data_IF_688116285827
#
_entry.id   IF_688116285827
#
_cell.length_a   1.000
_cell.length_b   1.000
_cell.length_c   1.000
_cell.angle_alpha   90.00
_cell.angle_beta   90.00
_cell.angle_gamma   90.00
#
_symmetry.space_group_name_H-M   'P 1'
#
loop_
_entity.id
_entity.type
_entity.pdbx_description
1 polymer ?
#
# COMPACT_ATOMS: atom_id res chain seq x y z
N UNK A 1 4.90 -5.21 61.46
CA UNK A 1 4.07 -4.14 62.21
C UNK A 1 3.67 -3.59 60.93
N UNK A 2 2.87 -4.47 60.21
CA UNK A 2 2.49 -3.57 58.56
C UNK A 2 1.03 -3.24 58.78
N UNK A 3 1.05 -2.36 59.84
CA UNK A 3 -0.48 -1.55 60.07
C UNK A 3 -0.71 -0.62 59.34
N UNK A 4 0.26 -0.03 58.38
CA UNK A 4 -0.45 0.96 57.83
C UNK A 4 -0.89 -0.06 56.15
N UNK A 5 -0.49 -0.80 56.18
CA UNK A 5 -0.90 -1.68 54.60
C UNK A 5 -2.97 -2.34 55.17
N UNK A 6 -3.18 -2.82 56.09
CA UNK A 6 -4.15 -3.06 56.93
C UNK A 6 -5.17 -1.80 57.09
N UNK A 7 -4.52 -1.05 57.04
CA UNK A 7 -5.88 0.58 57.07
C UNK A 7 -5.71 1.36 55.95
N UNK A 8 -5.64 0.76 54.84
CA UNK A 8 -5.77 1.17 53.33
C UNK A 8 -7.43 0.71 52.97
N UNK A 9 -7.67 2.12 52.83
CA UNK A 9 -8.92 1.80 51.70
C UNK A 9 -8.98 0.79 51.03
N UNK A 10 -10.50 -0.19 50.79
CA UNK A 10 -10.20 -0.91 49.86
C UNK A 10 -10.62 -0.86 48.48
N UNK A 11 -10.89 0.62 48.75
CA UNK A 11 -11.25 1.43 47.01
C UNK A 11 -10.31 2.54 46.96
N UNK A 12 -9.43 2.28 45.72
CA UNK A 12 -9.11 3.27 45.33
C UNK A 12 -8.97 3.94 44.01
N UNK A 13 -9.50 5.06 43.41
CA UNK A 13 -9.76 5.45 42.34
C UNK A 13 -8.76 6.53 41.56
N UNK A 14 -8.12 6.30 40.75
CA UNK A 14 -7.37 7.22 40.06
C UNK A 14 -8.13 8.45 39.44
N UNK A 15 -9.17 8.31 39.03
CA UNK A 15 -10.20 8.79 37.57
C UNK A 15 -9.33 8.55 36.34
N UNK A 16 -10.15 9.14 35.31
CA UNK A 16 -9.59 8.91 33.71
C UNK A 16 -8.44 9.21 33.77
N UNK A 17 -7.16 8.53 33.23
CA UNK A 17 -5.82 8.88 33.10
C UNK A 17 -5.62 8.35 31.48
N UNK A 18 -5.23 9.49 31.15
CA UNK A 18 -4.96 9.26 29.77
C UNK A 18 -3.32 8.30 29.51
N UNK A 19 -3.58 7.30 28.90
CA UNK A 19 -2.08 6.61 28.27
C UNK A 19 -0.82 7.38 27.72
N UNK A 20 0.11 7.62 27.90
CA UNK A 20 1.29 8.39 27.40
C UNK A 20 1.16 7.54 26.02
N UNK A 21 1.67 6.77 25.99
CA UNK A 21 2.23 5.89 24.69
C UNK A 21 1.39 4.53 24.70
N UNK A 22 2.07 3.97 23.16
CA UNK A 22 1.22 2.47 22.69
C UNK A 22 2.37 1.70 23.62
N UNK A 23 1.77 0.59 24.04
CA UNK A 23 2.41 -0.36 24.80
C UNK A 23 1.64 -1.61 25.85
N UNK A 24 2.22 -2.20 25.57
CA UNK A 24 1.51 -3.35 26.96
C UNK A 24 1.44 -2.91 28.41
N UNK A 25 0.42 -2.73 28.81
CA UNK A 25 0.17 -2.18 30.18
C UNK A 25 -0.59 -3.12 31.31
N UNK A 26 0.00 -3.50 32.56
CA UNK A 26 0.01 -4.19 33.25
C UNK A 26 -1.24 -3.85 34.30
N UNK A 27 -1.92 -3.03 34.40
CA UNK A 27 -2.80 -1.90 35.60
C UNK A 27 -3.95 -3.49 36.41
N UNK A 28 -4.16 -4.28 35.97
CA UNK A 28 -5.09 -5.57 36.32
C UNK A 28 -4.67 -6.33 37.45
N UNK A 29 -4.21 -6.15 38.15
CA UNK A 29 -4.09 -7.41 39.43
C UNK A 29 -5.01 -7.03 40.75
N UNK A 30 -5.66 -7.95 41.12
CA UNK A 30 -6.10 -8.53 42.21
C UNK A 30 -5.44 -8.19 43.60
N UNK A 31 -5.36 -8.02 44.84
CA UNK A 31 -5.20 -8.12 45.79
C UNK A 31 -6.09 -8.80 46.77
N UNK A 32 -5.69 -10.35 46.92
CA UNK A 32 -6.34 -11.00 48.08
C UNK A 32 -5.63 -11.02 49.13
N UNK A 33 -6.40 -10.30 50.19
CA UNK A 33 -6.18 -9.97 51.47
C UNK A 33 -4.96 -11.23 52.28
N UNK A 34 -4.60 -12.22 51.42
CA UNK A 34 -3.78 -13.04 51.96
C UNK A 34 -2.37 -13.10 51.22
N UNK A 35 -2.07 -12.21 50.33
CA UNK A 35 -0.98 -11.75 49.52
C UNK A 35 -0.93 -13.58 48.42
N UNK A 36 -1.75 -14.43 48.49
CA UNK A 36 -1.37 -15.74 48.18
C UNK A 36 -1.79 -15.79 46.72
N UNK A 37 -2.48 -14.40 45.50
CA UNK A 37 -2.98 -14.52 44.74
C UNK A 37 -2.45 -13.03 43.72
N UNK A 38 -1.43 -13.69 43.31
CA UNK A 38 -0.59 -12.07 42.74
C UNK A 38 -0.29 -12.27 41.24
N UNK A 39 -1.53 -12.43 40.86
CA UNK A 39 -1.62 -12.81 38.80
C UNK A 39 -2.05 -11.71 38.19
N UNK A 40 -1.40 -11.03 37.40
CA UNK A 40 -1.99 -10.56 36.32
C UNK A 40 -3.12 -11.05 35.90
N UNK A 41 -4.69 -10.07 36.06
CA UNK A 41 -6.06 -10.79 36.04
C UNK A 41 -6.14 -10.28 34.09
N UNK A 42 -6.05 -9.28 33.68
CA UNK A 42 -5.60 -8.36 32.40
C UNK A 42 -4.92 -7.58 32.09
N UNK A 43 -4.68 -7.33 30.90
CA UNK A 43 -3.51 -6.65 30.37
C UNK A 43 -4.38 -5.65 29.11
N UNK A 44 -4.19 -4.80 29.00
CA UNK A 44 -3.96 -3.56 28.47
C UNK A 44 -2.94 -3.48 27.30
N UNK A 45 -3.48 -3.58 25.76
CA UNK A 45 -2.46 -2.80 24.81
C UNK A 45 -2.73 -2.21 24.07
N UNK A 46 -2.63 -0.81 24.35
CA UNK A 46 -2.57 0.12 23.07
C UNK A 46 -1.53 0.43 21.90
N UNK A 47 -2.39 0.62 20.70
CA UNK A 47 -1.39 0.55 19.56
C UNK A 47 -2.31 1.83 18.68
N UNK A 48 -1.27 2.19 18.28
CA UNK A 48 -1.03 3.74 17.38
C UNK A 48 -2.11 3.52 15.79
N UNK A 49 -2.59 2.41 16.19
CA UNK A 49 -3.56 2.10 14.82
C UNK A 49 -5.12 1.52 15.29
N UNK A 50 -5.87 1.94 14.12
CA UNK A 50 -7.15 1.33 14.53
C UNK A 50 -7.52 0.04 14.00
N UNK A 51 -8.07 -0.92 14.84
CA UNK A 51 -8.26 -2.41 14.22
C UNK A 51 -9.68 -2.63 14.82
N UNK A 52 -9.71 -3.93 14.54
CA UNK A 52 -11.48 -4.66 14.70
C UNK A 52 -11.41 -5.95 14.55
N UNK A 53 -11.45 -6.37 15.36
CA UNK A 53 -11.60 -7.49 15.75
C UNK A 53 -13.50 -8.70 15.52
N UNK A 54 -13.61 -9.74 14.74
CA UNK A 54 -14.86 -10.21 14.37
C UNK A 54 -14.79 -11.47 13.91
N UNK A 55 -15.45 -11.88 14.99
CA UNK A 55 -16.05 -13.71 14.44
C UNK A 55 -16.30 -13.74 13.31
N UNK A 56 -15.95 -14.31 12.13
CA UNK A 56 -16.69 -14.65 11.02
C UNK A 56 -17.08 -16.04 10.88
N UNK A 57 -18.47 -16.60 10.54
CA UNK A 57 -18.81 -18.07 10.63
C UNK A 57 -19.04 -18.01 9.11
N UNK A 58 -19.22 -19.37 9.01
CA UNK A 58 -19.88 -19.68 7.92
C UNK A 58 -21.43 -18.74 6.65
N UNK A 59 -21.85 -18.30 7.28
CA UNK A 59 -22.54 -17.10 7.16
C UNK A 59 -21.89 -15.68 6.13
N UNK A 60 -22.46 -15.30 5.39
CA UNK A 60 -22.76 -13.73 4.90
C UNK A 60 -22.39 -12.88 5.88
N UNK A 61 -21.06 -12.02 6.02
CA UNK A 61 -20.91 -10.79 6.96
C UNK A 61 -20.24 -10.15 6.55
N UNK A 62 -19.94 -8.84 7.11
CA UNK A 62 -18.92 -8.00 6.88
C UNK A 62 -18.22 -7.01 7.94
N UNK A 63 -16.64 -6.54 7.55
CA UNK A 63 -16.15 -6.00 8.63
C UNK A 63 -15.87 -4.27 8.47
N UNK A 64 -16.87 -3.12 9.05
CA UNK A 64 -15.97 -2.58 8.68
C UNK A 64 -15.59 -1.39 9.89
N UNK A 65 -14.37 -0.67 9.37
CA UNK A 65 -13.09 -0.02 9.82
C UNK A 65 -12.79 1.24 8.61
N UNK A 66 -13.32 2.43 9.37
CA UNK A 66 -12.93 4.00 9.12
C UNK A 66 -13.39 4.07 7.28
N UNK A 67 -14.59 3.42 7.12
CA UNK A 67 -15.75 3.47 5.93
C UNK A 67 -14.82 2.60 4.92
N UNK A 68 -14.28 1.45 5.27
CA UNK A 68 -13.70 0.58 4.84
C UNK A 68 -14.57 -0.42 4.74
N UNK A 69 -14.95 -1.56 4.33
CA UNK A 69 -16.08 -2.52 4.22
C UNK A 69 -15.05 -3.91 3.52
N UNK A 70 -14.84 -4.54 4.19
CA UNK A 70 -14.34 -6.07 4.31
C UNK A 70 -15.98 -6.97 3.93
N UNK A 71 -16.47 -7.81 2.76
CA UNK A 71 -17.51 -7.91 3.14
C UNK A 71 -17.06 -9.69 2.39
N UNK A 72 -17.32 -10.31 3.42
CA UNK A 72 -17.84 -12.36 3.57
C UNK A 72 -18.67 -12.59 3.05
N UNK A 73 -18.76 -13.23 1.66
CA UNK A 73 -19.54 -14.23 0.83
C UNK A 73 -19.95 -15.34 1.87
N UNK A 74 -21.07 -16.21 1.72
CA UNK A 74 -21.91 -16.95 2.52
C UNK A 74 -20.75 -18.74 2.19
N UNK A 75 -19.93 -19.26 3.13
CA UNK A 75 -19.24 -19.90 3.09
C UNK A 75 -17.99 -19.50 2.08
N UNK A 76 -17.22 -18.58 2.67
CA UNK A 76 -16.31 -18.01 2.12
C UNK A 76 -15.14 -18.56 3.02
N UNK A 77 -15.61 -18.97 4.59
CA UNK A 77 -14.64 -19.95 5.70
C UNK A 77 -15.03 -21.11 5.84
N UNK A 78 -14.10 -22.18 5.94
CA UNK A 78 -15.05 -23.56 6.36
C UNK A 78 -15.14 -23.22 7.78
N UNK A 79 -14.59 -22.73 8.62
CA UNK A 79 -14.86 -22.51 10.03
C UNK A 79 -15.01 -21.41 10.67
N UNK A 80 -15.33 -20.92 11.69
CA UNK A 80 -15.37 -19.90 11.91
C UNK A 80 -14.49 -19.26 12.94
N UNK A 81 -13.75 -18.06 12.04
CA UNK A 81 -12.71 -18.04 12.65
C UNK A 81 -12.89 -16.52 13.21
N UNK A 82 -12.04 -15.91 14.06
CA UNK A 82 -11.70 -14.32 14.24
C UNK A 82 -11.12 -13.83 13.36
N UNK A 83 -10.97 -13.05 12.67
CA UNK A 83 -10.30 -11.76 11.64
C UNK A 83 -10.45 -10.48 12.28
N UNK A 84 -9.24 -10.32 12.44
CA UNK A 84 -8.75 -8.99 12.62
C UNK A 84 -8.26 -7.96 11.23
N UNK A 85 -9.12 -7.22 11.11
CA UNK A 85 -8.76 -6.05 10.22
C UNK A 85 -7.86 -4.79 10.86
N UNK A 86 -7.39 -4.60 10.31
CA UNK A 86 -6.11 -3.10 10.90
C UNK A 86 -5.83 -1.98 10.01
N UNK A 87 -6.23 -1.17 10.22
CA UNK A 87 -5.39 0.27 9.06
C UNK A 87 -4.13 0.73 9.26
N UNK A 88 -3.58 0.87 8.75
CA UNK A 88 -2.17 1.27 8.79
C UNK A 88 -1.92 2.58 7.58
N UNK A 89 -0.77 3.73 8.34
CA UNK A 89 -0.26 4.89 7.74
C UNK A 89 0.42 4.38 6.83
N UNK A 90 0.97 5.52 6.23
CA UNK A 90 2.48 5.80 5.37
C UNK A 90 3.05 5.08 6.04
N UNK A 91 3.91 5.83 7.32
CA UNK A 91 4.88 5.72 8.10
C UNK A 91 4.65 3.83 8.33
N UNK A 92 3.77 3.19 9.17
CA UNK A 92 4.01 1.83 9.25
C UNK A 92 3.91 1.12 8.12
N UNK A 93 3.35 1.28 6.59
CA UNK A 93 3.39 0.44 5.73
C UNK A 93 4.96 0.49 5.44
N UNK A 94 5.90 1.96 5.94
CA UNK A 94 7.05 1.91 5.35
C UNK A 94 7.94 1.37 5.88
N UNK A 95 7.66 1.09 6.85
CA UNK A 95 8.24 0.38 8.49
C UNK A 95 8.16 -1.07 8.35
N UNK A 96 7.42 -1.67 7.74
CA UNK A 96 6.96 -2.89 7.56
C UNK A 96 7.93 -3.17 6.34
N UNK A 97 7.90 -2.41 4.77
CA UNK A 97 8.38 -2.84 4.02
C UNK A 97 9.68 -3.14 4.17
N UNK A 98 10.34 -1.95 4.84
CA UNK A 98 12.05 -1.69 5.37
C UNK A 98 12.06 -3.15 6.13
N UNK A 99 11.70 -3.71 6.98
CA UNK A 99 11.95 -4.57 8.46
C UNK A 99 11.93 -6.01 6.88
N UNK A 100 11.00 -6.14 6.09
CA UNK A 100 10.81 -7.26 5.39
C UNK A 100 12.01 -6.81 4.29
N UNK A 101 12.80 -5.86 4.07
CA UNK A 101 13.91 -6.30 2.86
C UNK A 101 13.12 -5.49 1.77
N UNK A 102 11.96 -5.26 1.71
CA UNK A 102 11.01 -4.67 0.45
C UNK A 102 11.45 -3.34 -0.19
N UNK A 103 12.97 -3.21 -0.56
CA UNK A 103 13.51 -1.46 -1.29
C UNK A 103 12.27 -1.66 -2.72
N UNK A 104 11.18 -2.30 -2.66
CA UNK A 104 10.76 -2.36 -4.14
C UNK A 104 9.50 -0.84 -4.12
N UNK A 105 9.16 -0.24 -3.27
CA UNK A 105 8.09 0.89 -3.36
C UNK A 105 8.98 1.74 -2.70
N UNK A 106 8.88 2.90 -3.99
CA UNK A 106 9.63 4.29 -3.26
C UNK A 106 8.70 4.92 -2.35
N UNK A 107 9.34 5.34 -1.40
CA UNK A 107 7.87 5.96 -0.46
C UNK A 107 7.16 7.32 -0.80
N UNK A 108 7.42 7.84 -1.93
CA UNK A 108 6.65 8.92 -2.88
C UNK A 108 5.23 8.08 -3.51
N UNK A 109 5.16 6.69 -3.79
CA UNK A 109 4.67 6.02 -4.49
C UNK A 109 3.43 5.56 -3.96
N UNK A 110 3.77 5.25 -2.19
CA UNK A 110 2.80 4.81 -1.29
C UNK A 110 1.75 5.96 -1.19
N UNK A 111 0.06 5.52 -1.36
CA UNK A 111 -0.92 5.95 -0.51
C UNK A 111 -0.30 6.28 0.74
N UNK A 112 -1.48 6.96 1.56
CA UNK A 112 -1.23 7.58 2.94
C UNK A 112 -1.63 6.40 3.59
N UNK A 113 -2.83 5.54 3.53
CA UNK A 113 -3.56 4.28 3.88
C UNK A 113 -3.10 2.78 3.40
N UNK A 114 -3.43 1.75 4.45
CA UNK A 114 -3.09 0.51 4.14
C UNK A 114 -3.85 -0.23 4.84
N UNK A 115 -3.61 -1.37 4.71
CA UNK A 115 -4.85 -2.62 5.65
C UNK A 115 -3.97 -3.64 5.63
N UNK A 116 -4.46 -4.36 7.11
CA UNK A 116 -3.89 -5.69 7.12
C UNK A 116 -5.35 -6.67 7.53
N UNK A 117 -5.07 -7.73 6.97
CA UNK A 117 -6.26 -9.03 7.37
C UNK A 117 -5.14 -10.33 7.60
N UNK A 118 -5.42 -10.45 9.58
CA UNK A 118 -5.25 -11.19 10.11
C UNK A 118 -6.42 -12.50 10.31
N UNK A 119 -5.71 -13.66 10.19
CA UNK A 119 -4.99 -14.62 9.96
C UNK A 119 -3.90 -14.35 8.76
N UNK A 120 -2.51 -13.99 8.44
CA UNK A 120 -2.00 -14.02 7.23
C UNK A 120 -1.94 -15.17 6.32
N UNK A 121 -2.31 -16.06 6.82
CA UNK A 121 -1.58 -17.63 6.60
C UNK A 121 -3.36 -17.99 6.15
N UNK A 122 -4.56 -17.31 6.36
CA UNK A 122 -6.01 -17.91 6.44
C UNK A 122 -6.30 -17.57 4.66
N UNK A 123 -6.22 -18.87 4.04
CA UNK A 123 -7.09 -19.10 3.11
C UNK A 123 -8.35 -19.05 2.75
N UNK A 124 -9.38 -18.20 2.37
CA UNK A 124 -10.82 -18.08 2.03
C UNK A 124 -11.21 -18.81 0.90
N UNK A 125 -12.34 -19.76 1.15
CA UNK A 125 -12.84 -20.62 -0.12
C UNK A 125 -13.28 -20.36 -0.72
N UNK A 126 -13.71 -18.69 -0.59
CA UNK A 126 -14.37 -18.03 -1.82
C UNK A 126 -13.66 -16.58 -1.50
N UNK A 127 -13.54 -15.94 -2.38
CA UNK A 127 -13.15 -14.47 -2.84
C UNK A 127 -13.78 -13.93 -1.57
N UNK A 128 -13.78 -12.60 -1.17
CA UNK A 128 -13.82 -11.45 0.16
C UNK A 128 -13.75 -10.51 -0.84
N UNK A 129 -14.61 -9.49 -0.71
CA UNK A 129 -14.82 -8.32 -1.41
C UNK A 129 -14.07 -7.09 -0.58
N UNK A 130 -13.13 -6.61 -1.03
CA UNK A 130 -13.04 -5.25 -0.13
C UNK A 130 -12.97 -3.75 -1.17
N UNK A 131 -14.03 -3.12 -0.11
CA UNK A 131 -14.28 -1.98 -0.93
C UNK A 131 -13.52 -0.39 -0.14
N UNK A 132 -12.69 0.23 -0.46
CA UNK A 132 -12.22 1.31 0.25
C UNK A 132 -12.04 2.59 0.16
N UNK A 133 -12.71 3.27 0.36
CA UNK A 133 -13.28 4.78 0.49
C UNK A 133 -11.99 5.38 -0.59
N UNK A 134 -12.55 6.26 -1.80
CA UNK A 134 -11.59 6.91 -2.56
C UNK A 134 -11.06 8.30 -1.69
N UNK A 135 -11.45 8.65 -0.98
CA UNK A 135 -10.79 9.85 0.07
C UNK A 135 -9.74 9.44 0.62
N UNK A 136 -9.57 7.99 0.95
CA UNK A 136 -8.49 7.22 1.73
C UNK A 136 -7.03 7.10 0.49
N UNK A 137 -7.20 7.31 -0.57
CA UNK A 137 -6.53 7.09 -1.50
C UNK A 137 -6.88 7.97 -2.56
N UNK A 138 -5.95 9.16 -2.48
CA UNK A 138 -6.18 10.33 -3.14
C UNK A 138 -6.40 10.00 -5.08
N UNK A 139 -7.71 10.89 -5.56
CA UNK A 139 -8.16 10.28 -6.03
C UNK A 139 -7.86 10.15 -7.96
N UNK A 140 -6.63 10.19 -7.78
CA UNK A 140 -5.81 9.60 -8.94
C UNK A 140 -6.53 7.91 -9.78
N UNK A 141 -6.72 7.91 -10.82
CA UNK A 141 -7.46 7.30 -11.48
C UNK A 141 -7.23 5.90 -12.06
N UNK A 142 -5.83 5.42 -10.86
CA UNK A 142 -5.03 4.12 -11.20
C UNK A 142 -4.46 3.65 -10.42
N UNK A 143 -5.40 3.14 -9.51
CA UNK A 143 -4.55 2.79 -7.81
C UNK A 143 -4.01 1.47 -8.60
N UNK A 144 -2.82 1.15 -8.18
CA UNK A 144 -2.28 -0.33 -7.70
C UNK A 144 -2.68 -0.79 -6.49
N UNK A 145 -2.74 -2.25 -6.20
CA UNK A 145 -2.85 -2.66 -5.28
C UNK A 145 -1.65 -3.54 -5.17
N UNK A 146 -0.73 -4.13 -3.97
CA UNK A 146 0.16 -4.69 -3.50
C UNK A 146 -0.32 -5.81 -2.39
N UNK A 147 -0.63 -7.29 -2.83
CA UNK A 147 -0.49 -7.84 -1.26
C UNK A 147 0.72 -8.36 -0.81
N UNK A 148 1.03 -8.89 0.40
CA UNK A 148 2.31 -9.56 0.59
C UNK A 148 2.25 -9.67 1.96
N UNK A 149 2.55 -11.24 2.05
CA UNK A 149 3.10 -11.81 3.56
C UNK A 149 3.82 -10.70 4.21
N UNK A 150 3.21 -10.93 5.58
CA UNK A 150 4.30 -9.93 6.60
C UNK A 150 5.45 -10.80 6.88
N UNK A 151 5.71 -12.07 6.53
CA UNK A 151 6.84 -12.83 6.81
C UNK A 151 7.91 -12.81 5.78
N UNK A 152 7.33 -11.86 4.75
CA UNK A 152 8.35 -11.77 3.74
C UNK A 152 7.98 -12.58 2.28
N UNK A 153 8.42 -12.29 1.26
CA UNK A 153 7.60 -13.22 -0.36
C UNK A 153 7.34 -12.13 -1.27
N UNK A 154 7.08 -12.75 -2.38
CA UNK A 154 6.69 -12.05 -3.49
C UNK A 154 5.69 -11.10 -3.44
N UNK A 155 5.37 -10.06 -4.11
CA UNK A 155 4.34 -8.89 -3.82
C UNK A 155 3.35 -9.74 -4.70
N UNK A 156 2.20 -9.55 -4.95
CA UNK A 156 1.31 -10.10 -5.82
C UNK A 156 0.12 -8.83 -6.47
N UNK A 157 0.46 -8.04 -7.47
CA UNK A 157 -0.90 -7.04 -7.88
C UNK A 157 -2.12 -7.59 -7.84
N UNK A 158 -3.26 -6.98 -7.56
CA UNK A 158 -4.24 -7.31 -7.17
C UNK A 158 -4.85 -6.36 -8.57
N UNK A 159 -6.00 -7.21 -9.46
CA UNK A 159 -6.73 -6.12 -9.99
C UNK A 159 -8.32 -5.51 -9.23
N UNK A 160 -8.38 -4.59 -9.71
CA UNK A 160 -9.13 -3.41 -9.09
C UNK A 160 -9.79 -3.29 -9.83
N UNK A 161 -10.99 -2.33 -9.11
CA UNK A 161 -12.42 -1.74 -9.99
C UNK A 161 -12.47 -0.71 -9.33
N UNK A 162 -12.63 1.15 -9.66
CA UNK A 162 -12.36 2.02 -9.23
C UNK A 162 -14.14 2.34 -9.40
N UNK A 163 -14.96 2.57 -8.40
CA UNK A 163 -16.34 3.86 -8.73
C UNK A 163 -16.44 5.18 -8.05
N UNK A 164 -17.14 5.94 -8.08
CA UNK A 164 -16.29 7.19 -7.91
C UNK A 164 -16.50 7.58 -6.29
N UNK A 165 -17.09 6.31 -5.50
CA UNK A 165 -17.10 6.53 -3.93
C UNK A 165 -15.57 5.74 -3.39
N UNK A 166 -15.62 4.42 -4.26
CA UNK A 166 -15.29 3.36 -3.56
C UNK A 166 -13.64 2.58 -4.50
N UNK A 167 -12.62 2.04 -4.22
CA UNK A 167 -11.69 1.45 -5.00
C UNK A 167 -12.17 -0.45 -4.47
N UNK A 168 -12.57 -1.03 -5.02
CA UNK A 168 -12.86 -2.21 -4.89
C UNK A 168 -11.64 -3.05 -5.87
N UNK A 169 -11.76 -4.34 -4.78
CA UNK A 169 -10.42 -5.50 -5.04
C UNK A 169 -11.15 -6.52 -4.09
N UNK A 170 -10.99 -7.89 -4.71
CA UNK A 170 -10.74 -9.05 -4.04
C UNK A 170 -9.90 -9.73 -4.11
N UNK A 171 -10.19 -10.38 -2.96
CA UNK A 171 -8.39 -11.80 -2.53
C UNK A 171 -9.49 -12.59 -1.86
N UNK A 172 -8.44 -13.87 -1.62
CA UNK A 172 -9.03 -15.54 -1.20
C UNK A 172 -7.90 -15.33 -0.09
N UNK A 173 -6.88 -14.28 0.37
CA UNK A 173 -6.28 -14.48 1.86
C UNK A 173 -6.44 -13.45 2.36
N UNK A 174 -5.57 -13.84 3.49
CA UNK A 174 -5.01 -12.79 4.71
C UNK A 174 -4.16 -12.21 3.88
N UNK A 175 -3.16 -10.77 4.99
CA UNK A 175 -2.07 -10.51 4.46
C UNK A 175 -1.92 -8.64 4.32
N UNK A 176 -0.95 -8.61 4.23
CA UNK A 176 -0.79 -6.89 4.31
C UNK A 176 -1.37 -6.61 2.77
N UNK A 177 -2.06 -5.22 2.92
CA UNK A 177 -2.56 -4.22 1.59
C UNK A 177 -2.08 -3.62 1.48
N UNK A 178 -1.47 -3.08 0.58
CA UNK A 178 -0.35 -1.40 -0.04
C UNK A 178 -0.98 -0.95 -1.30
N UNK A 179 -1.54 0.80 -1.38
CA UNK A 179 -2.36 0.70 -2.43
C UNK A 179 -1.04 1.99 -2.91
N UNK A 180 -0.51 1.76 -4.39
CA UNK A 180 0.83 2.51 -4.23
C UNK A 180 0.09 3.13 -6.19
N UNK A 181 0.91 4.40 -6.01
CA UNK A 181 0.48 5.39 -7.33
C UNK A 181 1.45 4.47 -8.26
N UNK A 182 0.82 4.26 -9.67
CA UNK A 182 0.91 3.70 -10.59
C UNK A 182 2.26 4.47 -10.85
N UNK A 183 3.50 4.29 -11.27
CA UNK A 183 4.94 4.64 -12.27
C UNK A 183 4.74 5.73 -13.26
N UNK A 184 4.43 6.95 -13.27
CA UNK A 184 4.14 7.75 -14.03
C UNK A 184 5.05 7.56 -15.04
N UNK A 185 4.55 7.39 -16.17
CA UNK A 185 5.41 7.46 -17.39
C UNK A 185 5.46 8.26 -18.05
N UNK A 186 4.76 9.61 -17.64
CA UNK A 186 5.10 11.18 -18.19
C UNK A 186 7.09 10.84 -18.28
N UNK A 187 7.87 10.13 -17.70
CA UNK A 187 9.43 10.10 -17.72
C UNK A 187 9.72 9.87 -18.77
N UNK A 188 9.22 8.50 -19.05
CA UNK A 188 9.74 8.29 -20.10
C UNK A 188 8.87 8.15 -21.58
N UNK A 189 7.95 9.04 -21.17
CA UNK A 189 7.14 9.24 -22.95
C UNK A 189 7.70 10.31 -23.01
N UNK A 190 8.23 11.47 -22.44
CA UNK A 190 8.75 12.90 -22.48
C UNK A 190 10.38 12.35 -22.62
N UNK A 191 10.98 11.47 -22.45
CA UNK A 191 12.13 11.30 -22.61
C UNK A 191 12.38 10.38 -24.38
N UNK A 192 11.34 10.28 -24.25
CA UNK A 192 11.12 9.43 -25.93
C UNK A 192 10.70 10.25 -26.71
N UNK A 193 9.76 10.98 -26.42
CA UNK A 193 9.05 12.15 -27.31
C UNK A 193 9.70 13.53 -27.85
N UNK A 194 10.11 13.59 -26.80
CA UNK A 194 11.17 14.84 -26.99
C UNK A 194 12.04 14.67 -28.31
N UNK A 195 12.96 13.60 -28.22
CA UNK A 195 13.72 13.57 -29.19
C UNK A 195 13.45 13.33 -30.44
N UNK A 196 12.46 12.53 -30.64
CA UNK A 196 11.62 12.48 -32.10
C UNK A 196 10.84 13.63 -32.78
N UNK A 197 10.52 14.71 -31.55
CA UNK A 197 10.25 16.23 -31.99
C UNK A 197 11.76 17.10 -32.48
N UNK A 198 12.53 16.68 -32.03
CA UNK A 198 14.10 17.40 -32.33
C UNK A 198 14.18 16.95 -33.76
N UNK A 199 14.26 15.93 -33.75
CA UNK A 199 14.61 14.95 -35.18
C UNK A 199 13.49 15.62 -36.02
N UNK A 200 12.40 15.49 -35.95
CA UNK A 200 11.71 16.24 -37.25
C UNK A 200 11.50 17.52 -37.28
N UNK A 201 11.95 18.56 -36.26
CA UNK A 201 12.28 19.96 -36.52
C UNK A 201 12.83 20.43 -37.03
N UNK A 202 14.28 19.67 -37.01
CA UNK A 202 15.82 19.12 -38.07
C UNK A 202 15.57 18.80 -39.12
N UNK A 203 14.82 18.02 -39.43
CA UNK A 203 14.06 17.83 -40.80
C UNK A 203 14.14 18.83 -41.68
N UNK A 204 12.51 19.53 -40.54
CA UNK A 204 11.83 20.33 -41.30
C UNK A 204 12.46 21.76 -41.55
N UNK A 205 13.47 22.31 -40.76
CA UNK A 205 14.43 22.93 -41.08
C UNK A 205 15.45 22.87 -41.94
N UNK A 206 15.61 21.57 -42.22
CA UNK A 206 16.69 21.54 -42.98
C UNK A 206 15.97 21.74 -44.71
N UNK A 207 14.85 21.37 -44.72
CA UNK A 207 13.83 21.10 -45.74
C UNK A 207 13.68 22.43 -46.25
N UNK A 208 13.18 23.32 -45.18
CA UNK A 208 12.66 24.74 -45.51
C UNK A 208 14.26 25.27 -45.78
N UNK A 209 15.26 25.13 -44.98
CA UNK A 209 16.86 25.76 -45.44
C UNK A 209 17.33 25.35 -46.85
N UNK A 210 17.23 24.23 -47.39
CA UNK A 210 16.95 23.78 -49.46
C UNK A 210 16.32 24.34 -49.98
N UNK A 211 14.77 24.69 -49.68
CA UNK A 211 13.49 25.33 -50.17
C UNK A 211 14.10 26.69 -50.71
N UNK A 212 14.48 27.60 -49.32
CA UNK A 212 15.12 28.88 -49.76
C UNK A 212 16.59 29.26 -50.34
N UNK A 213 17.19 27.79 -50.34
CA UNK A 213 18.74 27.95 -50.66
C UNK A 213 18.85 26.76 -51.92
N UNK A 214 18.38 27.18 -53.04
CA UNK A 214 18.43 26.08 -54.49
C UNK A 214 19.78 25.84 -55.15
N UNK A 215 20.72 26.39 -54.93
CA UNK A 215 22.26 26.82 -54.71
C UNK A 215 23.21 25.68 -54.15
N UNK A 216 22.72 25.71 -53.00
CA UNK A 216 23.19 24.97 -51.69
C UNK A 216 23.03 23.11 -52.11
N UNK A 217 21.71 23.02 -52.09
CA UNK A 217 20.82 21.90 -52.51
C UNK A 217 21.77 21.04 -53.68
N UNK A 218 21.97 21.94 -54.43
CA UNK A 218 22.58 21.12 -56.06
C UNK A 218 24.10 21.01 -55.70
N UNK A 219 25.24 21.70 -54.78
CA UNK A 219 26.17 21.77 -54.20
C UNK A 219 25.99 20.11 -53.63
N UNK A 220 25.08 19.87 -52.92
CA UNK A 220 24.88 19.10 -51.84
C UNK A 220 24.57 17.59 -52.79
N UNK A 221 23.87 17.84 -53.59
CA UNK A 221 23.82 16.54 -54.73
C UNK A 221 24.77 15.86 -55.48
N UNK A 222 25.96 17.34 -55.94
CA UNK A 222 26.75 16.91 -56.62
C UNK A 222 27.70 16.08 -56.02
N UNK A 223 28.01 16.22 -54.52
CA UNK A 223 29.09 15.83 -53.58
C UNK A 223 28.47 14.54 -53.31
N UNK A 224 27.19 13.98 -52.81
CA UNK A 224 26.52 12.74 -52.88
C UNK A 224 26.78 11.71 -54.04
N UNK A 225 26.27 12.32 -55.38
CA UNK A 225 26.65 11.71 -56.25
C UNK A 225 28.05 11.17 -56.21
N UNK A 226 29.26 12.16 -56.28
CA UNK A 226 30.66 11.77 -56.15
C UNK A 226 30.28 11.21 -55.40
N UNK A 227 30.51 10.48 -54.29
CA UNK A 227 30.86 9.64 -53.05
C UNK A 227 30.09 8.54 -53.73
N UNK A 228 28.93 8.36 -53.47
CA UNK A 228 28.16 7.15 -54.25
C UNK A 228 29.35 6.48 -55.68
N UNK A 229 29.52 7.05 -56.51
CA UNK A 229 30.62 6.53 -57.42
C UNK A 229 32.11 5.91 -56.80
N UNK A 230 32.59 6.84 -56.05
CA UNK A 230 33.53 6.71 -55.43
C UNK A 230 33.30 5.24 -54.79
N UNK A 231 32.55 4.70 -53.69
CA UNK A 231 31.96 3.69 -53.06
C UNK A 231 31.85 2.36 -54.13
N UNK A 232 30.97 2.35 -55.48
CA UNK A 232 30.84 1.83 -55.95
C UNK A 232 32.29 1.34 -57.04
N UNK A 233 33.02 2.18 -57.26
CA UNK A 233 34.55 1.79 -58.06
C UNK A 233 35.45 0.68 -56.88
N UNK A 234 35.19 0.46 -55.81
CA UNK A 234 35.42 -0.44 -54.80
C UNK A 234 34.96 -1.64 -54.05
N UNK A 235 34.52 -1.88 -54.95
CA UNK A 235 33.22 -3.26 -54.80
C UNK A 235 33.78 -3.76 -56.28
#
# INVERSE_FOLDING_TARGET
>A
TDAQLNNASAYFDLGPRQVPSSGIYHYFSTRNNAFSNRDQKARMIVQPFDFIYRLIDQNADEIRLNNAILSFPANSLSTSTVIKLSHLTREQISEILTKNGQNIVAKESLYDSGYIIEPYDLNFVQYIKFQIPVEQIDHSENVNILQFEPTGGIYTSLANSQTKNYLNFQTNRGGVYVFVKPKSNLAWIAAVVIPIVLVIIIILSTIAFFYKNPRQYRKLKTRCTKTQRSFKMRI
#
